data_IF_357272422094
#
_entry.id   IF_357272422094
#
_cell.length_a   1.000
_cell.length_b   1.000
_cell.length_c   1.000
_cell.angle_alpha   90.00
_cell.angle_beta   90.00
_cell.angle_gamma   90.00
#
_symmetry.space_group_name_H-M   'P 1'
#
loop_
_entity.id
_entity.type
_entity.pdbx_description
1 polymer ?
#
# COMPACT_ATOMS: atom_id res chain seq x y z
N UNK A 1 27.54 -16.39 11.47
CA UNK A 1 27.55 -14.73 10.13
C UNK A 1 27.50 -15.99 8.73
N UNK A 2 27.21 -17.00 9.00
CA UNK A 2 27.07 -17.72 7.65
C UNK A 2 25.70 -18.22 7.61
N UNK A 3 24.86 -18.33 8.13
CA UNK A 3 23.25 -19.20 8.17
C UNK A 3 22.22 -17.34 7.75
N UNK A 4 22.53 -16.50 7.88
CA UNK A 4 21.50 -15.43 7.16
C UNK A 4 21.83 -15.60 5.34
N UNK A 5 23.27 -16.17 5.29
CA UNK A 5 23.75 -15.80 3.24
C UNK A 5 22.50 -16.69 2.85
N UNK A 6 22.55 -18.33 3.64
CA UNK A 6 22.31 -19.56 2.54
C UNK A 6 20.87 -19.07 2.97
N UNK A 7 19.70 -18.87 3.71
CA UNK A 7 18.41 -18.49 4.17
C UNK A 7 17.51 -17.05 2.76
N UNK A 8 19.17 -16.43 2.68
CA UNK A 8 18.23 -15.37 1.32
C UNK A 8 18.32 -15.96 0.21
N UNK A 9 19.56 -16.85 0.30
CA UNK A 9 19.78 -17.43 -1.38
C UNK A 9 18.88 -18.66 -1.39
N UNK A 10 18.14 -19.37 -1.02
CA UNK A 10 17.48 -20.54 -0.70
C UNK A 10 15.78 -19.07 -0.96
N UNK A 11 15.83 -18.28 -0.21
CA UNK A 11 14.46 -17.18 -0.75
C UNK A 11 14.26 -16.77 -1.96
N UNK A 12 15.48 -16.58 -2.31
CA UNK A 12 15.35 -16.18 -4.08
C UNK A 12 15.32 -16.96 -5.27
N UNK A 13 15.82 -18.20 -4.69
CA UNK A 13 15.26 -19.56 -5.40
C UNK A 13 13.68 -19.58 -5.54
N UNK A 14 13.21 -19.65 -4.41
CA UNK A 14 11.86 -20.43 -4.20
C UNK A 14 10.88 -19.16 -4.72
N UNK A 15 11.88 -17.96 -4.79
CA UNK A 15 10.28 -17.17 -5.16
C UNK A 15 10.51 -16.56 -7.07
N UNK A 16 12.14 -17.68 -7.95
CA UNK A 16 11.14 -17.29 -9.10
C UNK A 16 10.55 -18.75 -9.15
N UNK A 17 10.05 -19.77 -8.61
CA UNK A 17 9.42 -20.71 -8.96
C UNK A 17 8.03 -20.56 -8.53
N UNK A 18 7.86 -19.54 -7.24
CA UNK A 18 6.57 -19.39 -6.85
C UNK A 18 5.72 -18.18 -7.71
N UNK A 19 4.43 -18.29 -7.79
CA UNK A 19 3.47 -16.95 -8.65
C UNK A 19 2.39 -17.92 -9.45
N UNK A 20 1.71 -17.11 -10.02
CA UNK A 20 0.89 -17.92 -11.25
C UNK A 20 1.71 -16.80 -12.51
N UNK A 21 1.25 -17.24 -13.83
CA UNK A 21 1.95 -16.89 -15.03
C UNK A 21 2.23 -15.76 -14.77
N UNK A 22 1.97 -14.30 -14.36
CA UNK A 22 1.92 -12.81 -14.62
C UNK A 22 3.02 -12.72 -13.74
N UNK A 23 3.11 -13.27 -12.32
CA UNK A 23 4.35 -13.10 -11.44
C UNK A 23 5.34 -13.29 -12.14
N UNK A 24 5.83 -14.57 -12.65
CA UNK A 24 6.74 -15.74 -13.09
C UNK A 24 6.81 -14.71 -14.67
N UNK A 25 6.60 -14.27 -15.21
CA UNK A 25 6.46 -13.09 -16.36
C UNK A 25 7.55 -11.86 -16.03
N UNK A 26 6.81 -11.38 -15.00
CA UNK A 26 6.78 -9.75 -14.51
C UNK A 26 8.51 -9.91 -13.96
N UNK A 27 8.45 -10.48 -12.99
CA UNK A 27 9.54 -11.15 -11.95
C UNK A 27 10.79 -10.48 -12.71
N UNK A 28 11.12 -11.52 -13.61
CA UNK A 28 12.57 -10.91 -14.18
C UNK A 28 12.39 -9.68 -15.20
N UNK A 29 11.89 -8.64 -15.73
CA UNK A 29 11.63 -7.81 -16.16
C UNK A 29 11.62 -6.51 -15.31
N UNK A 30 11.02 -6.87 -14.00
CA UNK A 30 11.13 -6.01 -12.76
C UNK A 30 12.55 -5.92 -12.82
N UNK A 31 13.15 -7.26 -12.45
CA UNK A 31 14.46 -7.10 -11.98
C UNK A 31 15.71 -6.65 -12.73
N UNK A 32 15.48 -6.88 -13.81
CA UNK A 32 16.51 -5.81 -15.18
C UNK A 32 16.11 -4.20 -15.23
N UNK A 33 14.63 -3.74 -14.79
CA UNK A 33 14.75 -2.11 -14.78
C UNK A 33 15.91 -1.34 -14.09
N UNK A 34 16.05 -0.84 -14.30
CA UNK A 34 17.28 -0.26 -14.05
C UNK A 34 16.56 1.33 -13.01
N UNK A 35 15.76 1.71 -13.36
CA UNK A 35 14.94 2.45 -12.99
C UNK A 35 14.50 2.86 -11.46
N UNK A 36 14.19 0.89 -11.14
CA UNK A 36 13.88 0.98 -9.29
C UNK A 36 14.67 0.36 -9.14
N UNK A 37 14.59 0.33 -7.08
CA UNK A 37 14.86 -0.43 -6.45
C UNK A 37 14.41 -1.40 -5.95
N UNK A 38 14.25 -2.54 -7.17
CA UNK A 38 13.99 -3.65 -7.03
C UNK A 38 14.42 -4.85 -5.48
N UNK A 39 13.27 -5.26 -4.85
CA UNK A 39 13.88 -5.97 -3.70
C UNK A 39 13.64 -7.05 -3.76
N UNK A 40 12.52 -7.68 -4.57
CA UNK A 40 12.13 -9.34 -5.33
C UNK A 40 10.97 -8.99 -4.33
N UNK A 41 10.47 -10.51 -4.62
CA UNK A 41 8.54 -10.65 -4.43
C UNK A 41 8.62 -10.35 -2.49
N UNK A 42 7.37 -10.25 -2.27
CA UNK A 42 6.98 -9.72 -0.97
C UNK A 42 5.79 -10.62 -0.43
N UNK A 43 5.45 -11.30 0.60
CA UNK A 43 4.30 -11.83 1.49
C UNK A 43 3.31 -10.69 1.99
N UNK A 44 2.05 -11.31 1.63
CA UNK A 44 1.06 -10.43 1.88
C UNK A 44 1.22 -9.89 3.23
N UNK A 45 1.89 -10.72 4.52
CA UNK A 45 2.10 -9.84 5.44
C UNK A 45 3.25 -9.46 6.18
N UNK A 46 4.11 -9.08 4.82
CA UNK A 46 5.19 -7.88 4.83
C UNK A 46 4.55 -6.97 4.47
N UNK A 47 3.03 -6.74 3.68
CA UNK A 47 2.94 -4.97 3.64
C UNK A 47 2.74 -4.40 4.96
N UNK A 48 1.66 -5.01 5.25
CA UNK A 48 1.78 -3.97 7.02
C UNK A 48 2.79 -3.74 7.49
N UNK A 49 4.14 -4.70 7.59
CA UNK A 49 5.31 -4.36 8.28
C UNK A 49 6.35 -3.22 7.40
N UNK A 50 5.88 -2.55 6.20
CA UNK A 50 6.32 -1.59 5.33
C UNK A 50 7.61 -1.83 4.69
N UNK A 51 7.49 -2.98 4.16
CA UNK A 51 8.74 -3.93 3.81
C UNK A 51 9.40 -3.35 2.71
N UNK A 52 8.33 -2.99 1.81
CA UNK A 52 8.14 -2.59 0.68
C UNK A 52 7.86 -0.98 0.35
N UNK A 53 8.21 0.45 -0.37
CA UNK A 53 7.27 1.68 -0.20
C UNK A 53 6.53 1.41 -1.29
N UNK A 54 6.45 0.10 -2.64
CA UNK A 54 5.83 0.34 -3.66
C UNK A 54 5.86 -1.26 -3.47
N UNK A 55 4.37 -1.74 -4.02
CA UNK A 55 3.87 -3.28 -3.98
C UNK A 55 3.16 -3.33 -5.48
N UNK A 56 3.44 -3.55 -6.46
CA UNK A 56 2.88 -4.18 -7.63
C UNK A 56 2.42 -5.62 -8.07
N UNK A 57 0.94 -5.74 -7.87
CA UNK A 57 -0.08 -6.87 -8.01
C UNK A 57 -1.17 -5.97 -8.64
N UNK A 58 -1.55 -7.73 -9.29
CA UNK A 58 -2.77 -7.97 -9.90
C UNK A 58 -4.14 -7.23 -9.52
N UNK A 59 -4.75 -6.65 -9.90
CA UNK A 59 -5.75 -5.89 -9.95
C UNK A 59 -6.69 -6.39 -8.66
N UNK A 60 -7.28 -7.78 -8.82
CA UNK A 60 -8.13 -8.30 -8.20
C UNK A 60 -7.17 -9.12 -6.81
N UNK A 61 -5.72 -9.34 -7.19
CA UNK A 61 -5.60 -9.36 -5.66
C UNK A 61 -5.01 -8.15 -4.90
N UNK A 62 -4.82 -6.90 -5.50
CA UNK A 62 -4.89 -6.12 -5.03
C UNK A 62 -6.01 -5.33 -3.85
N UNK A 63 -7.09 -5.50 -4.71
CA UNK A 63 -8.47 -5.16 -4.07
C UNK A 63 -9.07 -6.30 -3.23
N UNK A 64 -8.44 -7.58 -2.82
CA UNK A 64 -8.89 -8.55 -2.29
C UNK A 64 -8.00 -7.94 -0.86
N UNK A 65 -6.37 -7.42 -1.04
CA UNK A 65 -5.59 -7.27 0.02
C UNK A 65 -6.27 -6.42 0.43
N UNK A 66 -6.74 -5.16 -0.05
CA UNK A 66 -7.41 -3.82 0.12
C UNK A 66 -8.50 -3.92 1.27
N UNK A 67 -9.26 -4.66 0.86
CA UNK A 67 -10.95 -5.30 1.29
C UNK A 67 -10.54 -6.14 2.76
N UNK A 68 -9.89 -7.05 2.73
CA UNK A 68 -9.35 -7.90 3.79
C UNK A 68 -8.73 -7.14 4.88
N UNK A 69 -7.77 -5.61 4.94
CA UNK A 69 -7.10 -5.20 5.70
C UNK A 69 -7.87 -4.12 5.89
N UNK A 70 -8.80 -3.12 5.55
CA UNK A 70 -9.52 -2.36 5.57
C UNK A 70 -11.02 -3.30 6.59
N UNK A 71 -11.26 -4.50 6.43
CA UNK A 71 -12.58 -5.41 7.06
C UNK A 71 -11.36 -5.71 8.43
N UNK A 72 -10.61 -6.17 8.37
CA UNK A 72 -9.77 -6.67 9.84
C UNK A 72 -9.49 -5.58 10.78
N UNK A 73 -9.11 -4.46 10.05
CA UNK A 73 -8.70 -3.50 11.34
C UNK A 73 -9.74 -2.67 11.54
N UNK A 74 -11.00 -2.58 11.07
CA UNK A 74 -12.21 -2.04 11.30
C UNK A 74 -12.77 -2.85 12.73
N UNK A 75 -12.52 -4.62 12.26
CA UNK A 75 -13.18 -5.40 13.05
C UNK A 75 -12.75 -5.63 14.42
N UNK A 76 -11.16 -5.53 14.53
CA UNK A 76 -9.96 -5.86 15.38
C UNK A 76 -10.50 -4.65 16.23
N UNK A 77 -10.60 -2.94 15.94
CA UNK A 77 -10.87 -2.16 16.86
C UNK A 77 -12.80 -2.24 17.30
N UNK A 78 -13.27 -2.44 16.68
CA UNK A 78 -14.43 -2.85 16.81
C UNK A 78 -14.67 -3.61 18.37
N UNK A 79 -14.00 -4.79 18.00
CA UNK A 79 -13.54 -5.59 19.35
C UNK A 79 -12.81 -5.11 20.40
N UNK A 80 -11.83 -4.53 20.26
CA UNK A 80 -11.13 -3.75 21.20
C UNK A 80 -11.73 -3.25 22.14
N UNK A 81 -12.85 -1.97 21.29
CA UNK A 81 -13.64 -0.90 21.80
C UNK A 81 -14.36 -2.09 22.66
N UNK A 82 -14.99 -2.90 22.45
CA UNK A 82 -16.30 -3.87 23.01
C UNK A 82 -15.73 -4.45 24.69
N UNK A 83 -14.04 -4.82 24.26
CA UNK A 83 -13.52 -5.17 25.29
C UNK A 83 -13.63 -4.54 26.07
N UNK A 84 -12.83 -3.42 26.15
CA UNK A 84 -12.76 -2.20 27.33
C UNK A 84 -14.12 -1.44 27.49
N UNK A 85 -15.41 -1.91 27.31
CA UNK A 85 -16.59 -1.34 27.47
C UNK A 85 -17.24 -2.34 28.65
N UNK A 86 -16.53 -3.75 28.92
CA UNK A 86 -17.19 -3.73 29.34
C UNK A 86 -17.80 -4.36 31.19
N UNK A 87 -16.61 -3.66 31.88
CA UNK A 87 -16.66 -3.14 33.29
C UNK A 87 -16.63 -1.76 33.54
N UNK A 88 -16.51 -1.78 34.81
CA UNK A 88 -15.84 -0.25 34.82
C UNK A 88 -14.41 0.19 35.19
N UNK A 89 -14.01 -1.14 35.71
CA UNK A 89 -12.35 -0.39 35.56
C UNK A 89 -11.45 -0.48 34.02
N UNK A 90 -12.13 -1.43 33.28
CA UNK A 90 -12.03 -1.52 31.41
C UNK A 90 -12.21 -0.61 31.53
N UNK A 91 -13.18 0.91 31.53
CA UNK A 91 -13.57 2.05 30.73
C UNK A 91 -12.60 2.55 31.50
N UNK A 92 -12.60 2.92 32.79
CA UNK A 92 -11.31 3.88 33.46
C UNK A 92 -10.37 3.81 32.49
N UNK A 93 -9.73 2.24 32.43
CA UNK A 93 -8.60 2.24 31.77
C UNK A 93 -8.29 2.73 30.18
N UNK A 94 -9.39 2.56 29.76
CA UNK A 94 -9.73 2.87 27.91
C UNK A 94 -9.78 4.39 28.34
N UNK A 95 -10.05 5.48 29.08
CA UNK A 95 -10.20 6.30 29.18
C UNK A 95 -8.82 7.30 29.37
N UNK A 96 -8.29 6.40 29.94
CA UNK A 96 -6.25 6.58 30.11
C UNK A 96 -5.87 6.17 29.01
N UNK A 97 -5.71 5.36 28.17
CA UNK A 97 -5.54 4.77 27.49
C UNK A 97 -5.60 5.83 25.70
N UNK A 98 -7.05 5.99 25.85
CA UNK A 98 -7.78 7.20 25.06
C UNK A 98 -6.70 7.70 23.83
N UNK A 99 -6.08 8.15 24.39
CA UNK A 99 -5.11 9.67 23.93
C UNK A 99 -3.95 8.85 23.17
N UNK A 100 -3.11 7.54 23.69
CA UNK A 100 -2.15 7.06 22.71
C UNK A 100 -2.83 5.87 21.78
N UNK A 101 -3.86 5.84 21.95
CA UNK A 101 -4.80 4.94 20.67
C UNK A 101 -4.92 5.13 20.10
N UNK A 102 -5.76 6.78 19.95
CA UNK A 102 -6.17 7.63 19.04
C UNK A 102 -4.91 7.75 18.30
N UNK A 103 -3.68 7.95 18.52
CA UNK A 103 -2.36 8.34 18.03
C UNK A 103 -1.94 7.46 17.11
N UNK A 104 -2.06 6.18 17.75
CA UNK A 104 -1.76 5.11 17.22
C UNK A 104 -2.53 4.60 15.87
N UNK A 105 -4.03 4.90 16.32
CA UNK A 105 -4.78 4.42 15.01
C UNK A 105 -4.95 6.06 14.01
N UNK A 106 -4.20 6.61 13.99
CA UNK A 106 -4.36 7.80 12.56
C UNK A 106 -3.24 7.43 11.82
N UNK A 107 -1.81 6.82 12.34
CA UNK A 107 -1.32 5.75 11.55
C UNK A 107 -2.30 5.02 10.35
N UNK A 108 -3.33 4.57 10.53
CA UNK A 108 -4.20 3.59 9.78
C UNK A 108 -5.31 4.63 9.30
N UNK A 109 -5.63 5.89 9.61
CA UNK A 109 -6.18 6.79 9.48
C UNK A 109 -6.38 7.27 7.65
N UNK A 110 -7.09 6.69 6.67
CA UNK A 110 -7.09 6.52 5.03
C UNK A 110 -7.57 8.10 5.06
N UNK A 111 -8.38 8.67 5.77
CA UNK A 111 -9.03 9.97 5.77
C UNK A 111 -7.98 11.47 4.88
N UNK A 112 -6.59 11.32 5.72
CA UNK A 112 -5.63 12.24 5.40
C UNK A 112 -4.74 12.04 4.35
N UNK A 113 -4.73 10.56 3.62
CA UNK A 113 -4.08 10.32 2.05
C UNK A 113 -5.02 10.95 0.93
N UNK A 114 -6.33 11.37 1.12
CA UNK A 114 -7.06 11.82 -0.14
C UNK A 114 -7.50 10.38 -0.88
N UNK A 115 -7.34 10.55 -2.17
CA UNK A 115 -7.54 9.75 -3.63
C UNK A 115 -6.07 9.10 -3.70
N UNK A 116 -6.52 7.91 -4.88
CA UNK A 116 -5.43 7.20 -5.48
C UNK A 116 -5.66 7.87 -7.01
N UNK A 117 -4.26 8.34 -7.65
CA UNK A 117 -4.16 8.56 -9.06
C UNK A 117 -4.73 7.51 -9.86
N UNK A 118 -5.73 7.68 -11.16
CA UNK A 118 -5.07 6.24 -11.97
C UNK A 118 -4.24 6.61 -13.17
N UNK A 119 -3.23 5.61 -13.19
CA UNK A 119 -2.12 5.57 -13.52
C UNK A 119 -2.15 5.55 -15.14
N UNK A 120 -1.46 5.47 -16.70
CA UNK A 120 -1.75 5.30 -17.49
C UNK A 120 -2.53 6.32 -18.53
N UNK A 121 -3.06 6.70 -18.06
CA UNK A 121 -4.47 7.87 -18.50
C UNK A 121 -3.78 9.46 -19.55
N UNK A 122 -4.06 9.88 -20.72
CA UNK A 122 -4.00 11.21 -21.21
C UNK A 122 -4.12 12.12 -20.12
N UNK A 123 -4.75 12.07 -19.04
CA UNK A 123 -4.32 13.25 -17.84
C UNK A 123 -5.15 12.49 -16.99
N UNK A 124 -4.48 13.72 -15.43
CA UNK A 124 -4.90 13.02 -14.44
C UNK A 124 -6.33 13.36 -13.65
N UNK A 125 -6.58 11.68 -13.66
CA UNK A 125 -7.83 11.07 -12.46
C UNK A 125 -7.52 10.69 -11.66
N UNK A 126 -8.18 11.35 -10.72
CA UNK A 126 -7.95 10.91 -8.93
C UNK A 126 -9.15 9.98 -8.70
N UNK A 127 -9.28 9.11 -8.11
CA UNK A 127 -10.31 8.18 -7.30
C UNK A 127 -10.52 8.33 -6.20
N UNK A 128 -11.31 8.95 -5.26
CA UNK A 128 -11.81 8.73 -4.17
C UNK A 128 -12.70 7.54 -3.52
N UNK A 129 -12.35 7.03 -2.75
CA UNK A 129 -13.74 5.73 -2.01
C UNK A 129 -14.74 6.60 -2.18
N UNK A 130 -15.65 5.53 -2.47
CA UNK A 130 -17.15 5.47 -2.08
C UNK A 130 -17.58 6.72 -0.82
N UNK A 131 -17.19 5.99 -0.20
CA UNK A 131 -17.44 6.85 1.68
C UNK A 131 -17.21 7.84 1.90
N UNK A 132 -16.23 8.50 1.07
CA UNK A 132 -15.16 9.47 1.08
C UNK A 132 -16.20 10.80 2.04
N UNK A 133 -15.51 11.62 2.66
CA UNK A 133 -16.04 12.49 3.46
C UNK A 133 -15.67 13.49 2.68
N UNK A 134 -16.26 14.85 3.39
CA UNK A 134 -15.47 16.32 2.84
C UNK A 134 -14.54 16.42 2.91
N UNK A 135 -13.29 16.24 4.13
CA UNK A 135 -12.38 16.72 4.34
C UNK A 135 -11.26 15.42 3.14
N UNK A 136 -11.29 14.48 2.77
CA UNK A 136 -11.05 13.24 2.02
C UNK A 136 -11.19 13.92 0.48
N UNK A 137 -12.68 14.32 0.18
CA UNK A 137 -12.41 15.05 -1.25
C UNK A 137 -11.58 16.38 -0.94
N UNK A 138 -11.78 17.43 -0.12
CA UNK A 138 -10.55 18.42 0.19
C UNK A 138 -9.04 17.74 -0.20
N UNK A 139 -8.49 16.40 0.28
CA UNK A 139 -7.30 16.17 0.42
C UNK A 139 -7.17 15.79 -0.94
N UNK A 140 -8.50 15.27 -1.27
CA UNK A 140 -7.75 14.64 -2.72
C UNK A 140 -7.69 16.00 -3.87
N UNK A 141 -8.38 16.78 -4.01
CA UNK A 141 -8.51 18.52 -4.43
C UNK A 141 -7.06 18.83 -4.62
N UNK A 142 -6.47 18.87 -3.23
CA UNK A 142 -5.17 19.33 -3.13
C UNK A 142 -4.34 18.60 -3.24
N UNK A 143 -4.39 16.88 -3.19
CA UNK A 143 -3.13 16.06 -3.50
C UNK A 143 -3.19 16.22 -5.16
N UNK A 144 -4.55 16.51 -6.36
CA UNK A 144 -4.66 16.37 -7.56
C UNK A 144 -3.60 17.64 -8.12
N UNK A 145 -3.80 19.30 -7.38
CA UNK A 145 -3.01 20.41 -7.19
C UNK A 145 -1.58 20.00 -7.25
N UNK A 146 -0.79 18.94 -6.51
CA UNK A 146 0.39 18.66 -6.10
C UNK A 146 0.87 17.54 -7.14
N UNK A 147 0.10 16.69 -7.94
CA UNK A 147 -0.02 16.13 -8.86
C UNK A 147 0.55 16.71 -10.49
N UNK A 148 -0.06 18.22 -10.55
CA UNK A 148 -0.02 18.57 -11.77
C UNK A 148 1.72 19.28 -11.65
N UNK A 149 1.39 19.71 -10.11
CA UNK A 149 2.73 20.58 -10.15
C UNK A 149 4.03 20.25 -10.38
N UNK A 150 3.70 18.74 -10.08
CA UNK A 150 5.03 17.56 -9.95
C UNK A 150 4.85 17.32 -11.69
N UNK A 151 3.94 17.03 -12.29
CA UNK A 151 3.81 16.76 -13.67
C UNK A 151 3.98 15.36 -13.90
N UNK A 152 3.32 14.43 -13.02
CA UNK A 152 3.05 13.20 -13.06
C UNK A 152 3.26 12.22 -14.46
N UNK A 153 1.74 13.21 -15.02
CA UNK A 153 1.27 13.02 -16.10
C UNK A 153 2.34 12.70 -16.82
N UNK A 154 3.24 13.58 -16.94
CA UNK A 154 4.46 13.94 -18.30
C UNK A 154 5.53 13.07 -17.94
N UNK A 155 6.03 13.06 -17.27
CA UNK A 155 6.68 11.76 -16.54
C UNK A 155 6.86 10.79 -16.76
N UNK A 156 5.66 10.11 -16.58
CA UNK A 156 5.17 8.87 -16.75
C UNK A 156 5.35 8.51 -18.36
N UNK A 157 4.69 9.48 -18.90
CA UNK A 157 4.90 9.23 -20.64
C UNK A 157 6.15 9.49 -21.12
N UNK A 158 6.65 10.42 -20.55
CA UNK A 158 8.47 10.58 -20.93
C UNK A 158 9.45 9.10 -20.79
N UNK A 159 8.95 8.81 -19.27
CA UNK A 159 9.67 7.27 -19.15
C UNK A 159 9.50 6.13 -20.12
N UNK A 160 7.80 6.17 -20.43
CA UNK A 160 7.62 4.83 -21.53
C UNK A 160 8.02 5.00 -22.62
N UNK A 161 8.17 6.69 -23.23
CA UNK A 161 8.40 6.87 -24.44
C UNK A 161 9.72 6.25 -24.99
N UNK A 162 10.91 7.02 -23.63
CA UNK A 162 12.34 6.58 -23.42
C UNK A 162 12.42 4.83 -23.44
N UNK A 163 12.18 4.25 -22.73
CA UNK A 163 11.77 2.69 -22.91
C UNK A 163 11.59 1.88 -24.21
N UNK A 164 10.25 2.46 -24.83
CA UNK A 164 10.32 2.31 -26.38
C UNK A 164 11.58 2.33 -27.04
N UNK A 165 11.88 3.07 -27.02
CA UNK A 165 12.84 3.75 -27.63
C UNK A 165 14.70 2.62 -28.04
N UNK A 166 14.54 2.28 -26.21
CA UNK A 166 15.59 1.03 -26.13
C UNK A 166 15.45 -0.04 -26.19
N UNK A 167 14.16 -0.79 -26.70
CA UNK A 167 14.16 -1.89 -27.17
C UNK A 167 13.31 -2.05 -28.21
#
# INVERSE_FOLDING_TARGET
LHSTSRRQRQMCIRDREKGNALVKETYPMLKECKDINFIGSIEARDIPAGKADVVVCEAFVGNVILKLYEGVGATLIKKVKGGMMTNLRSKIGALLVKPALKQTLKAFDLEEYGGAPLLGLKGLVVKTHGSSKSVEIKNTILQCITFQEQDVVGKITASIAAAKEEG
#
